data_IF_747247861299
#
_entry.id   IF_747247861299
#
_cell.length_a   1.000
_cell.length_b   1.000
_cell.length_c   1.000
_cell.angle_alpha   90.00
_cell.angle_beta   90.00
_cell.angle_gamma   90.00
#
_symmetry.space_group_name_H-M   'P 1'
#
loop_
_entity.id
_entity.type
_entity.pdbx_description
1 polymer ?
#
# COMPACT_ATOMS: atom_id res chain seq x y z
N UNK A 1 -10.41 8.84 -27.86
CA UNK A 1 -10.24 8.66 -26.61
C UNK A 1 -9.05 10.21 -25.43
N UNK A 2 -9.56 9.99 -24.86
CA UNK A 2 -8.92 11.38 -24.08
C UNK A 2 -7.69 10.70 -23.39
N UNK A 3 -6.74 11.12 -24.11
CA UNK A 3 -5.11 11.17 -23.77
C UNK A 3 -5.11 11.76 -22.13
N UNK A 4 -4.71 10.78 -20.69
CA UNK A 4 -4.67 11.49 -19.92
C UNK A 4 -3.27 11.12 -19.67
N UNK A 5 -2.60 12.70 -19.65
CA UNK A 5 -1.32 13.07 -19.02
C UNK A 5 -0.67 12.96 -18.14
N UNK A 6 -1.39 12.90 -17.04
CA UNK A 6 -1.54 12.92 -15.60
C UNK A 6 -2.65 12.18 -14.45
N UNK A 7 -1.93 11.32 -13.35
CA UNK A 7 -2.71 10.88 -12.80
C UNK A 7 -1.78 11.46 -10.96
N UNK A 8 -3.44 11.53 -10.77
CA UNK A 8 -2.80 12.66 -9.39
C UNK A 8 -3.05 11.10 -8.14
N UNK A 9 -2.06 10.50 -7.46
CA UNK A 9 -1.75 9.46 -6.99
C UNK A 9 -1.83 10.07 -5.65
N UNK A 10 -3.12 9.45 -4.43
CA UNK A 10 -2.90 10.20 -2.98
C UNK A 10 -2.10 9.10 -2.36
N UNK A 11 -0.96 9.19 -1.55
CA UNK A 11 -0.17 8.25 -1.06
C UNK A 11 -0.09 8.64 0.33
N UNK A 12 -1.34 8.53 0.79
CA UNK A 12 -1.92 8.15 2.10
C UNK A 12 -1.19 7.36 3.16
N UNK A 13 -0.14 6.61 2.98
CA UNK A 13 0.96 5.80 3.78
C UNK A 13 1.52 6.86 5.11
N UNK A 14 1.57 6.59 6.00
CA UNK A 14 2.13 6.94 6.79
C UNK A 14 3.98 6.83 7.11
N UNK A 15 4.35 5.33 6.41
CA UNK A 15 5.78 5.04 6.32
C UNK A 15 6.06 5.53 4.78
N UNK A 16 7.44 6.14 5.09
CA UNK A 16 8.17 6.80 4.11
C UNK A 16 8.13 5.46 2.84
N UNK A 17 8.82 4.44 3.34
CA UNK A 17 9.54 3.49 2.81
C UNK A 17 8.48 2.56 1.71
N UNK A 18 7.07 2.86 2.65
CA UNK A 18 5.78 2.10 1.91
C UNK A 18 5.40 3.29 0.81
N UNK A 19 5.81 4.58 0.70
CA UNK A 19 5.17 5.26 0.22
C UNK A 19 5.78 5.59 -0.99
N UNK A 20 7.28 5.11 -1.10
CA UNK A 20 8.04 4.85 -2.26
C UNK A 20 7.74 3.85 -2.78
N UNK A 21 7.80 2.72 -2.11
CA UNK A 21 7.32 1.35 -3.16
C UNK A 21 6.33 1.56 -3.54
N UNK A 22 5.02 2.26 -3.58
CA UNK A 22 3.57 2.02 -3.87
C UNK A 22 4.21 3.14 -5.51
N UNK A 23 4.61 4.54 -5.09
CA UNK A 23 4.81 5.39 -6.11
C UNK A 23 5.78 4.49 -7.36
N UNK A 24 7.19 3.85 -7.21
CA UNK A 24 7.68 3.11 -7.77
C UNK A 24 6.69 1.73 -8.66
N UNK A 25 6.04 1.60 -7.87
CA UNK A 25 5.68 0.40 -8.61
C UNK A 25 4.40 0.90 -9.87
N UNK A 26 3.79 2.00 -9.34
CA UNK A 26 2.89 2.93 -9.88
C UNK A 26 3.58 3.51 -11.26
N UNK A 27 4.88 3.85 -11.09
CA UNK A 27 5.78 4.71 -12.07
C UNK A 27 6.10 3.16 -12.72
N UNK A 28 6.92 2.24 -12.25
CA UNK A 28 6.72 1.26 -13.07
C UNK A 28 5.55 0.79 -14.42
N UNK A 29 4.17 0.89 -14.06
CA UNK A 29 3.15 0.64 -14.51
C UNK A 29 3.17 1.65 -15.65
N UNK A 30 2.91 2.28 -15.55
CA UNK A 30 2.81 3.62 -16.66
C UNK A 30 4.10 3.57 -17.35
N UNK A 31 5.19 3.25 -17.29
CA UNK A 31 6.30 3.02 -18.18
C UNK A 31 6.32 1.86 -18.95
N UNK A 32 5.92 1.17 -18.65
CA UNK A 32 5.77 -0.46 -18.98
C UNK A 32 4.94 -0.50 -19.75
N UNK A 33 3.60 0.58 -19.90
CA UNK A 33 2.05 0.68 -20.61
C UNK A 33 2.29 1.62 -21.13
N UNK A 34 3.15 2.11 -21.61
CA UNK A 34 3.56 3.74 -22.19
C UNK A 34 3.11 3.17 -23.97
N UNK A 35 3.61 2.66 -24.30
CA UNK A 35 3.35 2.02 -25.60
C UNK A 35 2.28 1.59 -26.25
N UNK A 36 1.23 1.02 -25.17
CA UNK A 36 0.30 0.85 -25.71
C UNK A 36 -1.08 1.80 -25.59
N UNK A 37 -0.48 2.73 -23.70
CA UNK A 37 -2.00 3.64 -23.47
C UNK A 37 -1.31 5.10 -23.13
N UNK A 38 -0.02 5.28 -24.04
CA UNK A 38 0.19 6.66 -24.01
C UNK A 38 1.08 7.06 -22.66
N UNK A 39 1.91 8.18 -22.65
CA UNK A 39 3.14 8.48 -21.54
C UNK A 39 2.05 9.08 -21.04
N UNK A 40 1.71 9.03 -19.32
CA UNK A 40 1.51 9.53 -18.64
C UNK A 40 2.42 9.72 -17.32
N UNK A 41 1.90 10.94 -16.67
CA UNK A 41 3.24 11.28 -15.21
C UNK A 41 2.12 11.02 -14.03
N UNK A 42 2.76 10.31 -12.76
CA UNK A 42 1.99 10.78 -11.45
C UNK A 42 2.39 11.98 -11.26
N UNK A 43 1.52 12.32 -10.75
CA UNK A 43 1.50 13.18 -9.47
C UNK A 43 1.43 12.57 -7.76
N UNK A 44 2.72 12.41 -7.37
CA UNK A 44 2.50 11.82 -5.62
C UNK A 44 2.13 13.18 -4.34
N UNK A 45 0.71 12.72 -4.63
CA UNK A 45 0.13 13.83 -3.17
C UNK A 45 0.36 12.83 -2.21
N UNK A 46 1.18 13.63 -1.43
CA UNK A 46 1.53 13.27 0.25
C UNK A 46 0.59 14.03 0.88
N UNK A 47 -0.36 14.65 0.89
CA UNK A 47 -1.04 15.60 1.69
C UNK A 47 -1.63 14.85 3.19
N UNK A 48 -1.05 14.91 4.28
CA UNK A 48 -1.57 14.60 5.43
C UNK A 48 -3.36 15.07 5.34
N UNK A 49 -4.19 13.94 5.42
CA UNK A 49 -5.54 14.30 6.02
C UNK A 49 -6.13 13.56 7.27
N UNK A 50 -5.87 14.22 8.14
CA UNK A 50 -6.21 13.51 9.74
C UNK A 50 -7.10 12.95 10.20
N UNK A 51 -8.35 13.09 9.20
CA UNK A 51 -9.76 12.72 9.75
C UNK A 51 -10.12 11.85 9.01
N UNK A 52 -10.66 10.64 9.16
CA UNK A 52 -11.16 9.53 8.84
C UNK A 52 -12.43 9.96 7.42
N UNK A 53 -12.94 10.85 7.66
CA UNK A 53 -14.04 11.41 6.42
C UNK A 53 -13.16 11.74 5.22
N UNK A 54 -11.85 12.53 5.95
CA UNK A 54 -11.20 12.94 4.53
C UNK A 54 -10.60 12.39 3.48
N UNK A 55 -9.57 11.42 4.67
CA UNK A 55 -9.29 10.33 3.57
C UNK A 55 -10.43 9.76 2.67
N UNK A 56 -11.46 9.13 3.62
CA UNK A 56 -12.54 8.08 2.84
C UNK A 56 -12.97 8.87 1.20
N UNK A 57 -12.89 10.08 1.34
CA UNK A 57 -13.41 11.47 0.22
C UNK A 57 -12.13 11.35 -0.56
N UNK A 58 -10.85 11.25 -0.48
CA UNK A 58 -9.63 11.26 -1.00
C UNK A 58 -9.97 11.31 -3.13
N UNK A 59 -10.84 10.45 -3.28
CA UNK A 59 -11.58 10.57 -4.41
C UNK A 59 -12.73 11.46 -5.04
N UNK A 60 -13.22 11.84 -4.21
CA UNK A 60 -14.40 12.74 -4.23
C UNK A 60 -13.72 14.17 -3.90
N UNK A 61 -12.23 14.40 -3.61
CA UNK A 61 -11.61 15.83 -4.12
C UNK A 61 -10.81 15.37 -4.87
N UNK A 62 -10.69 14.70 -5.88
CA UNK A 62 -9.84 15.06 -6.98
C UNK A 62 -8.59 14.15 -6.81
N UNK A 63 -8.47 13.02 -6.31
CA UNK A 63 -6.96 12.13 -6.38
C UNK A 63 -7.99 11.25 -7.40
N UNK A 64 -7.44 10.49 -8.60
CA UNK A 64 -7.49 9.92 -9.50
C UNK A 64 -7.63 8.00 -9.00
N UNK A 65 -6.17 7.76 -8.04
CA UNK A 65 -5.42 6.64 -7.82
C UNK A 65 -5.34 6.50 -6.12
N UNK A 66 -5.30 5.72 -5.27
CA UNK A 66 -4.89 5.38 -4.00
C UNK A 66 -4.74 3.93 -3.65
N UNK A 67 -3.69 3.71 -3.03
CA UNK A 67 -3.71 2.29 -2.26
C UNK A 67 -4.14 2.42 -1.15
N UNK A 68 -4.96 1.10 -0.69
CA UNK A 68 -5.50 0.77 0.76
C UNK A 68 -5.42 -0.59 0.73
N UNK A 69 -5.53 -0.76 1.94
CA UNK A 69 -5.81 -1.92 2.46
C UNK A 69 -7.56 -2.71 2.15
N UNK A 70 -7.42 -4.45 1.48
CA UNK A 70 -8.78 -4.45 1.07
C UNK A 70 -10.23 -4.57 2.32
N UNK A 71 -11.14 -4.05 2.04
CA UNK A 71 -11.80 -3.91 3.54
C UNK A 71 -11.89 -2.69 4.33
N UNK A 72 -11.24 -1.45 3.85
CA UNK A 72 -10.69 -0.24 4.38
C UNK A 72 -12.35 0.64 5.04
N UNK A 73 -13.12 0.20 6.28
CA UNK A 73 -14.21 0.60 5.84
C UNK A 73 -14.63 2.21 5.81
N UNK A 74 -13.29 3.00 6.00
CA UNK A 74 -13.18 4.40 5.15
C UNK A 74 -14.01 4.73 3.99
N UNK A 75 -14.12 3.26 2.95
CA UNK A 75 -14.11 3.11 1.43
C UNK A 75 -15.89 2.85 1.37
N UNK A 76 -16.21 2.01 2.32
CA UNK A 76 -17.38 1.25 2.11
C UNK A 76 -18.43 2.42 1.70
N UNK A 77 -19.07 1.60 1.12
CA UNK A 77 -20.43 2.68 0.03
C UNK A 77 -19.51 3.61 -0.62
N UNK A 78 -18.64 3.94 -0.60
CA UNK A 78 -17.90 4.68 -1.71
C UNK A 78 -18.16 4.11 -3.21
N UNK A 79 -17.84 4.74 -4.27
CA UNK A 79 -18.05 4.63 -5.48
C UNK A 79 -16.41 4.63 -6.19
N UNK A 80 -15.95 3.56 -6.33
CA UNK A 80 -14.60 3.37 -7.33
C UNK A 80 -14.33 1.90 -7.50
N UNK A 81 -13.82 1.96 -8.87
CA UNK A 81 -13.08 0.51 -9.79
C UNK A 81 -11.97 -0.09 -8.22
N UNK A 82 -12.39 -0.86 -8.36
CA UNK A 82 -11.55 -2.11 -7.38
C UNK A 82 -10.04 -2.57 -7.96
N UNK A 83 -8.81 -2.28 -7.78
CA UNK A 83 -7.89 -3.24 -8.74
C UNK A 83 -7.67 -4.31 -7.89
N UNK A 84 -7.94 -5.55 -7.87
CA UNK A 84 -7.69 -6.81 -7.21
C UNK A 84 -6.32 -7.32 -6.77
N UNK A 85 -5.55 -6.95 -7.73
CA UNK A 85 -3.67 -6.75 -7.40
C UNK A 85 -3.47 -6.18 -6.24
N UNK A 86 -2.62 -7.11 -5.79
CA UNK A 86 -1.87 -6.64 -4.56
C UNK A 86 -0.66 -6.00 -5.10
N UNK A 87 -0.78 -4.95 -4.98
CA UNK A 87 0.23 -3.93 -5.23
C UNK A 87 1.64 -4.43 -4.48
N UNK A 88 1.28 -4.62 -3.16
CA UNK A 88 2.61 -5.29 -2.36
C UNK A 88 2.86 -6.71 -2.30
N UNK A 89 2.23 -7.89 -3.00
CA UNK A 89 2.42 -9.28 -3.26
C UNK A 89 1.98 -9.89 -2.11
N UNK A 90 1.16 -9.52 -1.35
CA UNK A 90 1.25 -10.08 0.05
C UNK A 90 2.40 -10.17 0.91
N UNK A 91 3.37 -8.97 0.75
CA UNK A 91 4.52 -8.99 1.42
C UNK A 91 4.13 -8.48 2.62
N UNK A 92 3.58 -7.23 2.93
CA UNK A 92 3.12 -6.64 4.17
C UNK A 92 2.30 -7.78 4.92
N UNK A 93 2.08 -8.68 4.98
CA UNK A 93 1.17 -9.74 5.46
C UNK A 93 1.41 -10.81 6.00
N UNK A 94 3.33 -11.02 5.22
CA UNK A 94 4.32 -11.72 5.58
C UNK A 94 5.10 -11.68 7.18
N UNK A 95 4.85 -12.58 7.99
CA UNK A 95 5.51 -11.97 9.50
C UNK A 95 6.81 -13.32 9.38
N UNK A 96 7.86 -12.37 9.65
CA UNK A 96 9.01 -12.97 9.10
C UNK A 96 10.01 -13.23 10.24
N UNK A 97 9.84 -14.12 10.79
CA UNK A 97 10.45 -14.78 11.72
C UNK A 97 12.19 -14.00 12.15
N UNK A 98 12.58 -13.43 12.75
CA UNK A 98 14.17 -13.20 13.23
C UNK A 98 14.23 -13.79 14.36
N UNK A 99 15.12 -15.32 14.73
CA UNK A 99 15.83 -15.66 15.65
C UNK A 99 17.23 -16.22 15.71
N UNK A 100 17.70 -16.33 16.84
CA UNK A 100 19.26 -16.57 16.79
C UNK A 100 19.28 -18.20 16.40
N UNK A 101 20.37 -18.44 15.60
CA UNK A 101 20.38 -19.92 14.99
C UNK A 101 20.28 -21.13 16.04
N UNK A 102 20.67 -20.50 17.51
CA UNK A 102 21.09 -21.62 18.28
C UNK A 102 19.17 -22.04 19.28
N UNK A 103 18.02 -20.94 18.36
CA UNK A 103 16.71 -20.51 19.29
C UNK A 103 16.22 -21.08 17.93
N UNK A 104 16.15 -21.66 16.44
CA UNK A 104 15.72 -21.97 15.34
C UNK A 104 14.85 -23.17 15.57
N UNK A 105 14.95 -23.94 16.36
CA UNK A 105 14.64 -25.25 17.03
C UNK A 105 13.28 -25.17 17.83
N UNK A 106 12.94 -24.16 18.61
CA UNK A 106 11.91 -23.42 19.12
C UNK A 106 10.79 -22.83 18.50
N UNK A 107 11.12 -22.77 16.98
CA UNK A 107 9.87 -22.05 16.24
C UNK A 107 9.39 -23.13 15.23
N UNK A 108 9.17 -24.36 15.44
CA UNK A 108 8.67 -25.20 14.63
C UNK A 108 7.18 -25.13 14.10
N UNK A 109 6.42 -24.74 14.79
CA UNK A 109 5.16 -24.65 14.87
C UNK A 109 4.44 -23.31 14.62
N UNK A 110 3.46 -22.97 14.26
CA UNK A 110 2.35 -21.63 13.99
C UNK A 110 2.01 -21.23 15.76
N UNK A 111 1.81 -22.72 16.45
CA UNK A 111 1.07 -22.40 17.79
C UNK A 111 2.19 -22.11 18.65
N UNK A 112 2.99 -22.95 18.29
CA UNK A 112 4.25 -22.63 19.55
C UNK A 112 4.72 -21.22 19.39
N UNK A 113 5.06 -20.71 18.45
CA UNK A 113 5.21 -18.96 17.61
C UNK A 113 4.49 -18.21 18.29
N UNK A 114 2.93 -18.51 18.50
CA UNK A 114 1.79 -17.51 18.99
C UNK A 114 2.04 -17.78 20.62
N UNK A 115 2.37 -18.45 21.26
CA UNK A 115 2.44 -18.79 22.40
C UNK A 115 3.73 -17.87 23.21
N UNK A 116 4.44 -16.90 21.98
CA UNK A 116 6.25 -16.65 22.77
C UNK A 116 5.87 -15.32 23.00
N UNK A 117 6.32 -14.50 23.66
CA UNK A 117 6.34 -12.74 24.02
C UNK A 117 6.62 -12.78 22.53
N UNK A 118 6.95 -11.80 21.91
CA UNK A 118 6.94 -11.03 21.00
C UNK A 118 7.45 -9.65 21.45
N UNK A 119 9.04 -9.16 21.14
CA UNK A 119 9.60 -7.64 21.24
C UNK A 119 9.39 -7.40 20.11
N UNK A 120 8.19 -6.15 20.61
CA UNK A 120 8.41 -4.78 19.22
C UNK A 120 9.19 -4.22 19.39
N UNK A 121 10.38 -3.79 17.99
CA UNK A 121 11.33 -2.19 18.38
C UNK A 121 10.86 -1.49 18.48
N UNK A 122 11.60 -0.79 19.48
CA UNK A 122 10.82 0.63 20.15
C UNK A 122 11.25 2.17 18.93
N UNK A 123 11.45 1.43 17.63
CA UNK A 123 11.52 2.67 16.78
C UNK A 123 11.13 1.91 15.73
N UNK A 124 9.93 1.65 15.12
CA UNK A 124 9.50 0.91 13.55
C UNK A 124 9.00 2.46 13.23
#
# INVERSE_FOLDING_TARGET
MTTIKSVRFWNGNKSAYRQQFEFDVLSLLLTATADSHGHATIIDDRTDLPLAEQEGAVLEHGSDVLVTVKGNAKFAGKRFIELALSVTKQLLGQRILFARDDRVADFTTTEAIKSMSVGVPETC
#
